data_IF_125304028704
#
_entry.id   IF_125304028704
#
_cell.length_a   1.000
_cell.length_b   1.000
_cell.length_c   1.000
_cell.angle_alpha   90.00
_cell.angle_beta   90.00
_cell.angle_gamma   90.00
#
_symmetry.space_group_name_H-M   'P 1'
#
loop_
_entity.id
_entity.type
_entity.pdbx_description
1 polymer ?
#
# COMPACT_ATOMS: atom_id res chain seq x y z
N UNK A 1 0.90 21.85 -1.53
CA UNK A 1 -0.04 21.77 -2.44
C UNK A 1 -1.41 20.58 -1.57
N UNK A 2 -2.54 20.83 -1.30
CA UNK A 2 -3.53 20.27 -0.88
C UNK A 2 -4.46 19.16 -1.64
N UNK A 3 -3.86 17.82 -1.64
CA UNK A 3 -4.40 16.66 -2.21
C UNK A 3 -5.79 16.09 -1.50
N UNK A 4 -6.46 16.51 -2.09
CA UNK A 4 -8.50 16.22 -1.45
C UNK A 4 -8.08 14.66 -2.25
N UNK A 5 -7.95 13.52 -1.26
CA UNK A 5 -8.45 12.11 -1.72
C UNK A 5 -9.70 11.87 -0.60
N UNK A 6 -10.69 11.67 -1.39
CA UNK A 6 -11.96 11.46 -0.44
C UNK A 6 -11.58 9.51 -0.01
N UNK A 7 -11.29 9.49 1.27
CA UNK A 7 -10.99 7.88 1.71
C UNK A 7 -12.39 7.80 2.55
N UNK A 8 -14.06 7.56 1.88
CA UNK A 8 -14.98 7.20 2.67
C UNK A 8 -14.49 5.84 3.23
N UNK A 9 -14.91 5.96 4.57
CA UNK A 9 -14.89 5.00 5.42
C UNK A 9 -16.26 4.86 6.04
N UNK A 10 -16.62 3.25 4.99
CA UNK A 10 -18.05 3.36 4.99
C UNK A 10 -18.30 2.50 6.33
N UNK A 11 -19.15 2.65 7.43
CA UNK A 11 -19.62 2.05 8.80
C UNK A 11 -20.75 1.57 8.22
N UNK A 12 -21.35 1.07 8.22
CA UNK A 12 -22.90 0.64 7.70
C UNK A 12 -23.95 1.22 8.80
N UNK A 13 -24.97 1.50 8.96
CA UNK A 13 -26.08 2.19 9.41
C UNK A 13 -26.69 1.29 10.15
N UNK A 14 -26.67 0.64 11.69
CA UNK A 14 -27.97 -0.02 12.40
C UNK A 14 -28.48 1.21 12.91
N UNK A 15 -29.69 1.51 12.12
CA UNK A 15 -31.12 1.86 13.34
C UNK A 15 -30.43 3.06 14.52
N UNK A 16 -31.54 4.26 13.87
CA UNK A 16 -31.50 5.46 14.35
C UNK A 16 -32.49 6.45 14.30
N UNK A 17 -33.74 6.58 15.34
CA UNK A 17 -34.78 7.66 14.30
C UNK A 17 -34.38 9.42 14.72
N UNK A 18 -35.39 9.87 13.61
CA UNK A 18 -34.84 11.27 13.70
C UNK A 18 -35.31 12.61 14.50
N UNK A 19 -34.37 12.94 15.22
CA UNK A 19 -35.27 14.16 15.77
C UNK A 19 -33.90 15.09 16.55
N UNK A 20 -33.85 16.22 15.75
CA UNK A 20 -32.54 17.25 15.13
C UNK A 20 -31.73 17.24 16.73
N UNK A 21 -30.31 17.01 16.42
CA UNK A 21 -29.16 18.56 16.77
C UNK A 21 -28.44 17.68 15.91
N UNK A 22 -27.75 18.08 15.09
CA UNK A 22 -26.64 18.34 14.17
C UNK A 22 -25.54 16.99 14.37
N UNK A 23 -26.19 15.64 13.94
CA UNK A 23 -24.80 14.32 14.02
C UNK A 23 -24.16 14.82 12.32
N UNK A 24 -23.45 15.79 12.57
CA UNK A 24 -22.38 16.52 11.47
C UNK A 24 -21.63 15.69 11.94
N UNK A 25 -21.45 14.01 11.24
CA UNK A 25 -20.06 13.30 11.10
C UNK A 25 -19.09 14.51 10.43
N UNK A 26 -18.11 14.71 11.81
CA UNK A 26 -16.85 15.32 11.32
C UNK A 26 -16.39 14.26 10.73
N UNK A 27 -16.34 14.30 8.76
CA UNK A 27 -15.60 14.11 7.78
C UNK A 27 -14.67 15.08 7.49
N UNK A 28 -13.73 14.37 8.33
CA UNK A 28 -12.29 14.71 8.29
C UNK A 28 -11.42 14.41 6.78
N UNK A 29 -11.86 15.32 5.97
CA UNK A 29 -11.07 15.19 4.51
C UNK A 29 -9.16 14.63 5.27
N UNK A 30 -9.15 13.65 4.70
CA UNK A 30 -7.89 12.90 4.45
C UNK A 30 -7.09 14.02 4.06
N UNK A 31 -6.41 14.87 4.28
CA UNK A 31 -5.71 16.22 3.14
C UNK A 31 -3.68 15.95 3.60
N UNK A 32 -3.31 14.73 2.82
CA UNK A 32 -1.98 14.48 2.64
C UNK A 32 -1.36 15.50 2.86
N UNK A 33 -0.28 15.63 3.96
CA UNK A 33 0.38 16.72 3.54
C UNK A 33 1.88 16.79 3.52
N UNK A 34 2.25 15.65 3.49
CA UNK A 34 3.50 14.69 2.99
C UNK A 34 2.87 13.15 2.89
N UNK A 35 3.94 12.37 2.34
CA UNK A 35 3.46 11.03 1.76
C UNK A 35 3.37 10.00 2.68
N UNK A 36 4.43 10.37 4.14
CA UNK A 36 4.25 9.57 4.52
C UNK A 36 3.13 9.58 5.33
N UNK A 37 1.93 10.54 5.58
CA UNK A 37 0.56 10.54 5.95
C UNK A 37 -0.32 9.23 5.30
N UNK A 38 0.17 8.85 3.97
CA UNK A 38 -0.18 7.79 2.69
C UNK A 38 -0.27 6.69 3.92
N UNK A 39 -1.49 5.78 3.92
CA UNK A 39 -1.39 4.54 4.59
C UNK A 39 -1.01 3.77 3.53
N UNK A 40 -0.74 3.27 2.36
CA UNK A 40 -0.51 2.59 1.48
C UNK A 40 1.18 2.96 1.92
N UNK A 41 1.84 4.48 1.89
CA UNK A 41 3.35 4.41 1.85
C UNK A 41 3.70 3.68 3.06
N UNK A 42 2.94 3.69 4.53
CA UNK A 42 3.70 3.26 5.24
C UNK A 42 3.85 1.49 5.39
N UNK A 43 2.25 1.22 4.74
CA UNK A 43 2.95 -0.52 4.60
C UNK A 43 3.53 -0.89 3.97
N UNK A 44 3.63 -0.06 2.56
CA UNK A 44 4.70 -0.37 1.84
C UNK A 44 6.24 -0.63 2.38
N UNK A 45 6.50 0.47 3.40
CA UNK A 45 7.74 0.85 4.14
C UNK A 45 7.69 -0.59 5.45
N UNK A 46 6.95 -1.21 5.56
CA UNK A 46 6.66 -2.19 6.27
C UNK A 46 6.94 -3.55 5.92
N UNK A 47 6.62 -3.47 4.33
CA UNK A 47 6.60 -4.57 3.35
C UNK A 47 8.01 -5.01 2.97
N UNK A 48 8.46 -3.99 2.96
CA UNK A 48 10.01 -3.64 2.54
C UNK A 48 10.62 -4.34 3.67
N UNK A 49 10.35 -3.83 5.18
CA UNK A 49 10.90 -4.52 6.42
C UNK A 49 11.21 -5.63 6.68
N UNK A 50 10.11 -6.47 6.57
CA UNK A 50 9.73 -7.80 6.97
C UNK A 50 11.12 -8.33 5.44
N UNK A 51 10.33 -8.11 4.62
CA UNK A 51 10.94 -8.50 3.64
C UNK A 51 12.16 -8.78 3.54
N UNK A 52 13.41 -7.45 4.05
CA UNK A 52 14.97 -7.55 4.15
C UNK A 52 15.19 -8.50 5.11
N UNK A 53 14.15 -8.65 6.61
CA UNK A 53 14.76 -9.57 7.31
C UNK A 53 14.23 -10.61 7.23
N UNK A 54 13.50 -11.02 5.83
CA UNK A 54 12.68 -12.63 5.85
C UNK A 54 14.04 -13.25 5.53
N UNK A 55 14.35 -12.67 3.93
CA UNK A 55 15.31 -12.97 3.41
C UNK A 55 17.03 -12.70 3.23
N UNK A 56 17.22 -12.23 4.44
CA UNK A 56 18.43 -11.75 5.14
C UNK A 56 19.23 -12.95 4.91
N UNK A 57 19.17 -13.99 4.99
CA UNK A 57 20.18 -15.56 5.05
C UNK A 57 19.83 -15.90 3.71
N UNK A 58 19.09 -15.31 2.67
CA UNK A 58 19.53 -16.43 1.47
C UNK A 58 20.22 -16.00 0.66
N UNK A 59 20.77 -17.17 0.45
CA UNK A 59 21.56 -17.49 -0.71
C UNK A 59 21.55 -17.52 -2.19
N UNK A 60 20.60 -17.00 -2.18
CA UNK A 60 20.08 -16.90 -3.76
C UNK A 60 20.12 -15.35 -3.94
N UNK A 61 21.23 -14.74 -4.41
CA UNK A 61 21.20 -13.59 -4.20
C UNK A 61 20.55 -12.42 -5.42
N UNK A 62 20.81 -13.65 -6.67
CA UNK A 62 19.31 -12.94 -7.48
C UNK A 62 17.89 -12.49 -7.33
N UNK A 63 17.59 -13.90 -6.32
CA UNK A 63 16.34 -14.06 -6.16
C UNK A 63 15.96 -12.59 -5.11
N UNK A 64 16.99 -12.61 -3.86
CA UNK A 64 17.26 -12.00 -3.09
C UNK A 64 16.44 -10.33 -3.56
N UNK A 65 17.53 -10.20 -4.09
CA UNK A 65 17.80 -8.65 -4.67
C UNK A 65 16.10 -7.77 -5.32
N UNK A 66 16.06 -8.80 -6.10
CA UNK A 66 14.80 -8.69 -7.32
C UNK A 66 13.43 -8.38 -6.31
N UNK A 67 13.57 -9.36 -5.33
CA UNK A 67 12.20 -9.08 -4.39
C UNK A 67 12.57 -7.94 -3.49
N UNK A 68 13.99 -7.50 -3.06
CA UNK A 68 14.13 -6.42 -1.98
C UNK A 68 13.66 -5.00 -2.87
N UNK A 69 14.01 -4.94 -4.42
CA UNK A 69 14.04 -3.73 -5.55
C UNK A 69 12.45 -3.84 -5.47
N UNK A 70 11.34 -5.00 -5.89
CA UNK A 70 10.39 -4.77 -6.17
C UNK A 70 9.57 -4.14 -4.46
N UNK A 71 9.71 -4.68 -3.64
CA UNK A 71 9.28 -4.16 -2.28
C UNK A 71 9.93 -2.22 -1.97
N UNK A 72 11.06 -1.95 -2.24
CA UNK A 72 11.20 -0.77 -1.91
C UNK A 72 10.95 -0.20 -3.47
N UNK A 73 10.25 -0.43 -4.45
CA UNK A 73 9.77 0.15 -5.69
C UNK A 73 7.99 0.59 -5.22
N UNK A 74 7.80 0.12 -4.33
CA UNK A 74 6.14 0.47 -4.06
C UNK A 74 6.30 1.93 -3.03
N UNK A 75 7.19 1.54 -1.89
CA UNK A 75 7.05 3.06 -1.34
C UNK A 75 7.85 4.53 -2.25
N UNK A 76 8.57 4.08 -2.77
CA UNK A 76 9.51 4.74 -3.52
C UNK A 76 8.71 5.60 -4.47
N UNK A 77 7.94 4.83 -5.05
CA UNK A 77 7.33 5.16 -6.16
C UNK A 77 6.06 6.17 -5.86
N UNK A 78 5.34 5.64 -4.67
CA UNK A 78 4.25 6.62 -3.69
C UNK A 78 4.83 7.98 -3.44
N UNK A 79 6.11 8.23 -2.63
CA UNK A 79 6.88 9.72 -2.45
C UNK A 79 6.91 10.15 -3.19
N UNK A 80 7.92 9.71 -4.75
CA UNK A 80 7.85 10.12 -5.80
C UNK A 80 6.74 10.85 -6.64
N UNK A 81 5.67 9.87 -6.58
CA UNK A 81 4.77 10.62 -7.99
C UNK A 81 4.20 11.65 -6.59
N UNK A 82 3.78 11.64 -5.18
CA UNK A 82 3.49 12.23 -4.14
C UNK A 82 4.52 13.68 -4.22
N UNK A 83 5.46 13.88 -4.55
CA UNK A 83 6.39 14.93 -4.92
C UNK A 83 5.82 15.74 -6.12
N UNK A 84 5.50 14.89 -6.78
CA UNK A 84 5.25 15.73 -8.70
C UNK A 84 4.16 16.60 -8.24
N UNK A 85 3.28 17.37 -7.49
CA UNK A 85 2.19 17.97 -7.49
C UNK A 85 1.72 17.96 -8.50
N UNK A 86 1.16 16.87 -9.13
CA UNK A 86 -0.27 16.53 -9.79
C UNK A 86 -0.76 15.53 -10.01
N UNK A 87 -1.81 15.55 -9.86
CA UNK A 87 -2.64 14.44 -9.70
C UNK A 87 -2.48 13.17 -10.84
N UNK A 88 -2.35 13.66 -12.06
CA UNK A 88 -2.08 12.92 -13.20
C UNK A 88 -0.85 12.35 -12.95
N UNK A 89 0.33 12.93 -12.87
CA UNK A 89 1.76 12.46 -12.40
C UNK A 89 1.18 10.90 -11.30
N UNK A 90 0.73 11.81 -10.08
CA UNK A 90 0.52 10.91 -8.86
C UNK A 90 -0.09 9.37 -9.42
N UNK A 91 -1.48 9.68 -9.67
CA UNK A 91 -2.06 8.43 -10.89
C UNK A 91 -0.74 7.50 -11.30
N UNK A 92 0.25 8.19 -12.04
CA UNK A 92 1.10 7.33 -13.14
C UNK A 92 1.52 6.77 -12.23
N UNK A 93 2.37 7.16 -10.83
CA UNK A 93 3.32 6.43 -9.97
C UNK A 93 2.52 5.79 -9.11
N UNK A 94 1.53 5.86 -8.65
CA UNK A 94 0.40 4.79 -7.98
C UNK A 94 0.42 3.43 -8.64
N UNK A 95 0.35 3.36 -9.95
CA UNK A 95 -0.08 2.48 -11.10
C UNK A 95 1.42 1.85 -11.12
N UNK A 96 2.28 2.23 -11.24
CA UNK A 96 3.53 1.96 -11.24
C UNK A 96 3.92 1.25 -9.68
N UNK A 97 3.52 1.90 -8.16
CA UNK A 97 3.67 1.17 -7.17
C UNK A 97 2.94 0.18 -7.20
N UNK A 98 1.12 -0.01 -7.47
CA UNK A 98 0.80 -1.49 -7.49
C UNK A 98 1.19 -2.44 -8.53
N UNK A 99 2.00 -1.73 -9.26
CA UNK A 99 2.43 -3.13 -10.67
C UNK A 99 3.77 -3.94 -9.38
N UNK A 100 4.46 -3.10 -8.87
CA UNK A 100 5.52 -3.23 -8.25
C UNK A 100 4.84 -4.17 -7.14
N UNK A 101 3.86 -3.96 -6.06
CA UNK A 101 3.22 -4.81 -5.32
C UNK A 101 2.64 -5.85 -6.13
N UNK A 102 2.32 -6.11 -7.41
CA UNK A 102 2.19 -7.03 -8.03
C UNK A 102 3.24 -8.54 -7.98
N UNK A 103 4.50 -7.53 -8.70
CA UNK A 103 5.86 -8.25 -9.00
C UNK A 103 5.68 -8.93 -7.18
N UNK A 104 5.55 -8.54 -6.23
CA UNK A 104 5.83 -8.77 -4.65
C UNK A 104 5.30 -10.17 -4.69
N UNK A 105 3.79 -10.10 -4.67
CA UNK A 105 3.05 -11.55 -4.82
C UNK A 105 3.23 -12.35 -5.28
N UNK A 106 4.19 -12.29 -6.86
CA UNK A 106 4.46 -13.32 -7.83
C UNK A 106 5.76 -14.10 -7.10
N UNK A 107 6.48 -13.24 -6.79
CA UNK A 107 7.85 -13.73 -5.99
C UNK A 107 7.64 -14.17 -5.19
N UNK A 108 6.91 -13.63 -3.99
CA UNK A 108 6.61 -14.28 -2.91
C UNK A 108 5.87 -15.75 -3.07
N UNK A 109 5.19 -15.96 -3.94
CA UNK A 109 4.35 -17.69 -4.39
C UNK A 109 6.26 -18.57 -4.38
N UNK A 110 6.82 -17.61 -5.47
CA UNK A 110 7.88 -18.81 -6.10
C UNK A 110 8.19 -18.79 -4.96
N UNK A 111 8.68 -18.30 -3.84
CA UNK A 111 9.70 -18.17 -2.83
C UNK A 111 9.20 -19.32 -1.92
N UNK A 112 7.70 -19.38 -1.61
CA UNK A 112 7.43 -20.32 -0.97
C UNK A 112 7.33 -21.58 -1.59
N UNK A 113 6.97 -21.66 -2.82
CA UNK A 113 7.36 -23.41 -3.44
C UNK A 113 8.93 -23.58 -3.73
N UNK A 114 10.04 -22.49 -3.48
CA UNK A 114 11.08 -22.54 -3.93
C UNK A 114 11.49 -23.42 -2.31
N UNK A 115 10.84 -22.99 -1.09
CA UNK A 115 11.29 -23.57 0.30
C UNK A 115 11.77 -22.70 1.24
N UNK A 116 11.84 -21.45 0.02
CA UNK A 116 12.78 -19.62 1.17
C UNK A 116 12.11 -19.48 1.91
N UNK A 117 10.47 -19.98 2.59
CA UNK A 117 9.85 -19.17 2.84
C UNK A 117 9.01 -19.92 3.52
N UNK A 118 8.54 -20.26 4.86
CA UNK A 118 7.37 -20.74 5.56
C UNK A 118 5.91 -20.50 5.08
N UNK A 119 5.01 -21.27 4.93
CA UNK A 119 3.63 -20.82 4.66
C UNK A 119 2.93 -19.77 5.75
N UNK A 120 3.17 -19.46 7.00
CA UNK A 120 2.81 -18.32 7.42
C UNK A 120 3.13 -17.11 7.08
N UNK A 121 4.80 -17.42 6.81
CA UNK A 121 5.43 -16.01 6.53
C UNK A 121 4.78 -15.29 5.30
N UNK A 122 4.71 -16.40 3.95
CA UNK A 122 3.96 -16.42 2.67
C UNK A 122 2.70 -15.81 2.93
N UNK A 123 1.59 -16.00 3.60
CA UNK A 123 0.58 -15.39 3.97
C UNK A 123 0.71 -14.09 4.35
N UNK A 124 1.83 -14.20 5.25
CA UNK A 124 1.17 -12.91 6.09
C UNK A 124 1.70 -11.66 4.73
N UNK A 125 3.09 -12.00 4.00
CA UNK A 125 3.49 -10.57 3.30
C UNK A 125 2.91 -10.73 2.52
N UNK A 126 2.34 -11.93 1.66
CA UNK A 126 1.15 -11.79 0.64
C UNK A 126 -0.09 -10.75 0.59
N UNK A 127 -0.82 -11.49 1.95
CA UNK A 127 -1.74 -10.27 2.48
C UNK A 127 -1.68 -9.00 2.88
N UNK A 128 -0.23 -8.40 3.24
CA UNK A 128 0.29 -7.37 3.33
C UNK A 128 -0.12 -6.60 1.76
N UNK A 129 0.52 -6.87 0.65
CA UNK A 129 1.00 -6.81 -0.27
C UNK A 129 -0.52 -6.97 -1.42
N UNK A 130 -0.97 -7.53 -0.82
CA UNK A 130 -2.43 -7.63 -1.47
C UNK A 130 -3.38 -5.70 -1.16
N UNK A 131 -3.48 -5.66 -0.03
CA UNK A 131 -3.85 -4.59 0.80
C UNK A 131 -3.32 -3.19 0.43
N UNK A 132 -2.37 -3.33 0.31
CA UNK A 132 -1.36 -1.91 -0.11
C UNK A 132 -2.11 -1.84 -1.56
N UNK A 133 -1.98 -2.94 -2.07
CA UNK A 133 -2.69 -3.17 -3.77
C UNK A 133 -4.02 -2.71 -3.92
N UNK A 134 -5.16 -2.76 -2.68
CA UNK A 134 -6.26 -2.60 -2.67
C UNK A 134 -6.35 -0.95 -2.20
N UNK A 135 -5.63 -0.18 -1.25
CA UNK A 135 -5.57 1.02 -0.92
C UNK A 135 -4.95 1.55 -2.21
N UNK A 136 -4.13 1.74 -2.99
CA UNK A 136 -2.94 2.09 -4.11
C UNK A 136 -4.87 2.27 -5.29
N UNK A 137 -5.57 0.96 -5.39
CA UNK A 137 -6.48 1.36 -6.61
C UNK A 137 -7.66 2.04 -6.12
N UNK A 138 -7.83 2.33 -4.57
CA UNK A 138 -8.59 3.18 -4.22
C UNK A 138 -7.97 4.33 -4.56
N UNK A 139 -6.98 5.09 -4.19
CA UNK A 139 -6.76 6.11 -4.13
C UNK A 139 -6.53 6.62 -5.57
N UNK A 140 -6.11 5.97 -6.80
CA UNK A 140 -5.94 5.68 -7.78
C UNK A 140 -7.24 6.43 -8.38
N UNK A 141 -8.37 5.54 -7.95
CA UNK A 141 -9.91 6.52 -8.09
C UNK A 141 -10.09 8.21 -8.10
N UNK A 142 -9.56 8.33 -6.59
CA UNK A 142 -10.22 9.54 -6.07
C UNK A 142 -9.56 10.57 -6.77
N UNK A 143 -8.28 10.65 -6.70
CA UNK A 143 -7.38 11.55 -7.52
C UNK A 143 -7.82 11.94 -8.89
#
# INVERSE_FOLDING_TARGET
>A
MKLRGLVVVAYSPLTFSPSSHKVYQVYQEMKFTRFEDIIAWKKSEELAILVYKLFKDCRDYGFKDQIQRACISVSNNIAEGYERMSNREFRNFLSIAKGSAGEVRSMLSIAHKLGYIDLNSFQNLNFLAIEISKILSGLIKTL
#
